data_IF_770897574434
#
_entry.id   IF_770897574434
#
_cell.length_a   1.000
_cell.length_b   1.000
_cell.length_c   1.000
_cell.angle_alpha   90.00
_cell.angle_beta   90.00
_cell.angle_gamma   90.00
#
_symmetry.space_group_name_H-M   'P 1'
#
loop_
_entity.id
_entity.type
_entity.pdbx_description
1 polymer ?
#
# COMPACT_ATOMS: atom_id res chain seq x y z
N UNK A 1 -41.84 -13.93 11.25
CA UNK A 1 -40.36 -14.58 11.02
C UNK A 1 -39.52 -13.44 9.87
N UNK A 2 -38.90 -12.30 10.14
CA UNK A 2 -38.36 -12.08 9.17
C UNK A 2 -38.23 -12.76 7.79
N UNK A 3 -38.63 -11.82 6.45
CA UNK A 3 -38.79 -12.38 5.66
C UNK A 3 -37.24 -12.51 5.04
N UNK A 4 -36.71 -14.24 4.86
CA UNK A 4 -35.52 -13.81 3.90
C UNK A 4 -34.82 -13.44 2.97
N UNK A 5 -34.37 -12.50 2.88
CA UNK A 5 -33.48 -11.90 1.76
C UNK A 5 -33.88 -12.30 0.09
N UNK A 6 -34.22 -13.64 -0.05
CA UNK A 6 -33.24 -14.65 -1.19
C UNK A 6 -33.52 -13.90 -2.81
N UNK A 7 -34.83 -12.55 -2.40
CA UNK A 7 -34.97 -12.58 -4.35
C UNK A 7 -35.14 -10.87 -3.97
N UNK A 8 -34.23 -10.20 -2.90
CA UNK A 8 -34.16 -8.50 -2.78
C UNK A 8 -33.38 -8.39 -4.05
N UNK A 9 -32.97 -7.21 -4.82
CA UNK A 9 -32.26 -6.35 -5.45
C UNK A 9 -31.73 -5.09 -5.08
N UNK A 10 -30.78 -4.96 -5.36
CA UNK A 10 -29.93 -4.15 -4.14
C UNK A 10 -29.16 -3.34 -5.44
N UNK A 11 -29.31 -1.84 -5.01
CA UNK A 11 -28.55 -0.68 -5.74
C UNK A 11 -27.32 -0.58 -5.08
N UNK A 12 -25.85 -0.14 -5.46
CA UNK A 12 -24.95 -0.03 -5.13
C UNK A 12 -24.42 1.19 -6.00
N UNK A 13 -24.13 2.04 -4.90
CA UNK A 13 -23.36 3.43 -5.47
C UNK A 13 -22.09 3.54 -4.91
N UNK A 14 -20.68 3.59 -5.21
CA UNK A 14 -19.92 3.91 -4.51
C UNK A 14 -18.95 4.56 -5.55
N UNK A 15 -17.82 5.70 -4.61
CA UNK A 15 -17.19 6.25 -5.32
C UNK A 15 -16.36 6.09 -4.36
N UNK A 16 -14.49 7.25 -4.93
CA UNK A 16 -13.52 7.56 -3.76
C UNK A 16 -12.99 8.74 -4.07
N UNK A 17 -12.04 9.10 -2.73
CA UNK A 17 -11.33 10.90 -3.01
C UNK A 17 -10.08 10.72 -3.40
N UNK A 18 -9.25 9.49 -3.87
CA UNK A 18 -8.29 9.32 -4.23
C UNK A 18 -7.71 10.25 -5.67
N UNK A 19 -6.76 11.30 -6.16
CA UNK A 19 -7.02 12.19 -7.49
C UNK A 19 -6.90 11.15 -8.44
N UNK A 20 -7.52 11.38 -9.25
CA UNK A 20 -7.84 11.08 -10.46
C UNK A 20 -6.41 10.43 -11.29
N UNK A 21 -5.95 9.11 -11.67
CA UNK A 21 -4.73 8.60 -12.42
C UNK A 21 -3.93 9.19 -11.54
N UNK A 22 -3.51 9.01 -10.31
CA UNK A 22 -2.72 8.77 -9.10
C UNK A 22 -1.76 7.20 -9.13
N UNK A 23 -2.78 6.48 -9.85
CA UNK A 23 -2.29 5.07 -9.55
C UNK A 23 -2.48 4.47 -8.80
N UNK A 24 -3.28 4.80 -7.46
CA UNK A 24 -3.94 3.88 -5.93
C UNK A 24 -4.57 2.86 -6.22
N UNK A 25 -4.33 2.08 -5.45
CA UNK A 25 -5.08 0.81 -5.54
C UNK A 25 -6.52 0.57 -4.63
N UNK A 26 -7.24 1.64 -5.64
CA UNK A 26 -8.87 1.89 -5.19
C UNK A 26 -9.50 0.89 -5.38
N UNK A 27 -9.21 -0.34 -6.05
CA UNK A 27 -9.45 -1.75 -6.44
C UNK A 27 -9.74 -1.93 -4.96
N UNK A 28 -8.70 -2.23 -5.00
CA UNK A 28 -8.91 -3.12 -2.63
C UNK A 28 -9.60 -2.59 -1.82
N UNK A 29 -9.84 -0.87 -1.83
CA UNK A 29 -11.08 0.08 -0.81
C UNK A 29 -12.52 -0.62 -1.23
N UNK A 30 -12.12 -0.07 -2.43
CA UNK A 30 -13.94 -0.40 -3.03
C UNK A 30 -14.49 -1.63 -3.07
N UNK A 31 -13.45 -2.54 -3.30
CA UNK A 31 -14.43 -4.19 -2.62
C UNK A 31 -14.55 -4.32 -1.92
N UNK A 32 -13.97 -4.08 -0.46
CA UNK A 32 -13.61 -4.25 0.89
C UNK A 32 -15.08 -3.05 1.15
N UNK A 33 -14.76 -2.15 0.94
CA UNK A 33 -16.12 -0.89 1.64
C UNK A 33 -17.93 -1.86 0.95
N UNK A 34 -17.86 -2.33 -0.45
CA UNK A 34 -18.83 -2.57 -1.07
C UNK A 34 -19.52 -4.13 -0.19
N UNK A 35 -17.75 -4.92 -0.13
CA UNK A 35 -18.32 -6.00 1.03
C UNK A 35 -19.18 -5.77 1.88
N UNK A 36 -18.53 -5.11 2.88
CA UNK A 36 -18.99 -4.50 4.20
C UNK A 36 -20.48 -4.09 4.42
N UNK A 37 -20.36 -3.18 3.29
CA UNK A 37 -22.20 -2.88 2.77
C UNK A 37 -22.98 -3.36 2.76
N UNK A 38 -22.25 -4.94 1.72
CA UNK A 38 -23.58 -5.88 1.30
C UNK A 38 -23.73 -6.67 2.48
N UNK A 39 -22.74 -7.26 3.22
CA UNK A 39 -22.69 -8.21 4.50
C UNK A 39 -24.07 -7.40 5.57
N UNK A 40 -23.75 -5.89 5.92
CA UNK A 40 -24.50 -5.44 6.77
C UNK A 40 -26.03 -5.26 6.45
N UNK A 41 -26.36 -4.95 4.98
CA UNK A 41 -27.59 -4.33 4.54
C UNK A 41 -28.30 -6.13 4.18
N UNK A 42 -27.73 -7.14 4.26
CA UNK A 42 -28.19 -8.68 4.15
C UNK A 42 -28.23 -9.49 5.39
N UNK A 43 -27.67 -9.21 5.91
CA UNK A 43 -27.34 -9.60 7.15
C UNK A 43 -26.59 -11.51 7.24
N UNK A 44 -25.61 -11.36 6.10
CA UNK A 44 -24.71 -12.33 5.61
C UNK A 44 -24.15 -13.03 6.59
N UNK A 45 -24.03 -13.85 6.73
CA UNK A 45 -22.90 -14.79 7.96
C UNK A 45 -21.87 -14.87 7.07
N UNK A 46 -21.27 -14.41 6.45
CA UNK A 46 -20.21 -14.64 5.89
C UNK A 46 -19.24 -13.44 6.31
N UNK A 47 -17.66 -13.28 6.08
CA UNK A 47 -17.26 -12.31 6.66
C UNK A 47 -16.49 -11.47 5.50
N UNK A 48 -16.19 -10.20 5.59
CA UNK A 48 -15.87 -8.90 4.72
C UNK A 48 -14.96 -9.56 3.95
N UNK A 49 -13.44 -10.12 4.71
CA UNK A 49 -12.34 -10.39 4.13
C UNK A 49 -12.79 -11.51 3.12
N UNK A 50 -13.32 -12.34 3.46
CA UNK A 50 -13.53 -13.73 2.47
C UNK A 50 -14.45 -13.06 1.07
N UNK A 51 -15.51 -11.71 1.15
CA UNK A 51 -16.37 -11.73 0.14
C UNK A 51 -15.75 -10.52 -0.28
N UNK A 52 -14.88 -9.79 -0.01
CA UNK A 52 -14.26 -8.98 -0.57
C UNK A 52 -13.16 -9.53 -1.39
N UNK A 53 -12.10 -10.76 -1.18
CA UNK A 53 -11.63 -11.12 -1.86
C UNK A 53 -12.19 -11.37 -3.37
N UNK A 54 -12.86 -12.07 -3.39
CA UNK A 54 -14.31 -12.51 -4.76
C UNK A 54 -13.75 -11.29 -5.62
N UNK A 55 -13.81 -9.98 -5.26
CA UNK A 55 -14.18 -8.87 -5.99
C UNK A 55 -12.26 -8.16 -6.50
N UNK A 56 -11.50 -8.35 -5.48
CA UNK A 56 -9.97 -8.41 -5.83
C UNK A 56 -9.00 -8.78 -4.48
N UNK A 57 -8.22 -9.42 -4.68
CA UNK A 57 -7.51 -10.67 -3.67
C UNK A 57 -7.06 -9.36 -2.92
N UNK A 58 -6.32 -8.51 -3.26
CA UNK A 58 -6.64 -7.20 -1.69
C UNK A 58 -7.06 -6.65 -1.16
N UNK A 59 -8.35 -6.68 -1.70
CA UNK A 59 -9.66 -5.85 -0.57
C UNK A 59 -9.79 -6.65 0.48
N UNK A 60 -9.05 -8.18 0.53
CA UNK A 60 -9.80 -9.02 1.73
C UNK A 60 -9.05 -8.39 3.07
N UNK A 61 -7.70 -8.02 2.59
CA UNK A 61 -6.47 -7.04 3.80
C UNK A 61 -7.35 -5.76 4.23
N UNK A 62 -7.96 -4.90 3.20
CA UNK A 62 -8.59 -4.01 4.28
C UNK A 62 -9.97 -4.05 5.05
N UNK A 63 -10.22 -5.40 5.22
CA UNK A 63 -11.19 -5.55 6.01
C UNK A 63 -10.81 -5.27 7.70
N UNK A 64 -9.64 -5.00 7.72
CA UNK A 64 -8.98 -4.91 9.44
C UNK A 64 -7.94 -3.36 9.53
N UNK A 65 -8.27 -3.01 10.44
CA UNK A 65 -7.10 -2.01 10.81
C UNK A 65 -5.68 -2.07 10.71
N UNK A 66 -4.43 -1.95 11.18
CA UNK A 66 -3.28 -2.41 11.81
C UNK A 66 -2.42 -3.10 10.60
N UNK A 67 -1.56 -4.08 10.86
CA UNK A 67 -1.38 -4.95 9.97
C UNK A 67 -1.71 -6.31 9.74
N UNK A 68 -2.25 -6.34 8.21
CA UNK A 68 -2.93 -7.65 8.45
C UNK A 68 -2.38 -8.60 7.30
N UNK A 69 -2.45 -9.65 7.66
CA UNK A 69 -1.83 -10.84 6.77
C UNK A 69 -3.02 -11.51 5.76
N UNK A 70 -2.44 -11.92 4.88
CA UNK A 70 -3.78 -13.18 3.90
C UNK A 70 -3.79 -14.33 4.05
N UNK A 71 -4.17 -15.11 4.53
CA UNK A 71 -3.68 -16.70 4.57
C UNK A 71 -4.15 -16.99 3.47
N UNK A 72 -3.59 -17.56 2.45
CA UNK A 72 -3.47 -18.19 1.26
C UNK A 72 -4.62 -19.38 1.37
N UNK A 73 -4.41 -20.13 2.40
CA UNK A 73 -5.67 -21.33 3.24
C UNK A 73 -4.85 -22.51 2.40
N UNK A 74 -5.19 -23.48 2.18
CA UNK A 74 -5.20 -25.17 1.97
C UNK A 74 -6.45 -25.80 1.00
N UNK A 75 -7.68 -25.21 1.12
CA UNK A 75 -8.58 -25.75 0.85
C UNK A 75 -9.02 -25.29 -0.41
N UNK A 76 -9.76 -26.01 -1.29
CA UNK A 76 -9.70 -26.06 -2.45
C UNK A 76 -11.36 -25.14 -2.80
N UNK A 77 -12.19 -24.67 -2.15
CA UNK A 77 -13.39 -23.79 -1.29
C UNK A 77 -13.02 -22.72 -1.17
N UNK A 78 -11.84 -22.27 -0.94
CA UNK A 78 -11.36 -21.00 0.11
C UNK A 78 -11.93 -20.91 0.64
N UNK A 79 -12.37 -21.42 1.81
CA UNK A 79 -13.41 -20.91 3.16
C UNK A 79 -12.01 -20.96 4.04
N UNK A 80 -10.39 -21.11 4.07
CA UNK A 80 -9.76 -20.92 4.70
C UNK A 80 -8.65 -19.75 4.28
N UNK A 81 -9.05 -19.46 2.76
CA UNK A 81 -8.60 -18.36 1.98
C UNK A 81 -8.68 -16.82 3.08
N UNK A 82 -8.66 -16.86 3.85
CA UNK A 82 -9.05 -15.50 4.74
C UNK A 82 -7.62 -14.67 5.18
N UNK A 83 -8.30 -13.13 5.18
CA UNK A 83 -7.41 -12.23 6.08
C UNK A 83 -7.73 -12.36 7.51
N UNK A 84 -6.58 -11.98 8.15
CA UNK A 84 -6.78 -11.80 10.04
C UNK A 84 -5.69 -10.64 10.20
N UNK A 85 -5.92 -10.03 11.19
CA UNK A 85 -5.57 -8.66 11.86
C UNK A 85 -4.27 -9.78 12.68
N UNK A 86 -3.12 -9.02 12.48
CA UNK A 86 -1.88 -9.40 12.85
C UNK A 86 -1.21 -8.93 14.49
N UNK A 87 -1.90 -7.99 14.37
CA UNK A 87 -1.47 -6.22 15.16
C UNK A 87 -2.58 -5.35 14.42
N UNK A 88 -3.38 -5.00 16.03
CA UNK A 88 -3.90 -3.36 14.92
C UNK A 88 -3.25 -2.25 14.84
N UNK A 89 -3.79 -1.08 14.79
CA UNK A 89 -3.17 -0.10 14.45
C UNK A 89 -2.41 0.85 15.91
N UNK A 90 -3.08 0.90 16.98
CA UNK A 90 -2.02 0.93 18.36
C UNK A 90 -0.80 0.20 18.79
N UNK A 91 -0.69 -1.02 17.72
CA UNK A 91 0.59 -1.45 17.63
C UNK A 91 2.10 -0.63 17.54
N UNK A 92 1.84 0.22 16.75
CA UNK A 92 2.98 0.96 16.44
C UNK A 92 2.38 2.08 16.06
N UNK A 93 2.43 3.00 17.04
CA UNK A 93 1.44 4.32 16.10
C UNK A 93 2.89 5.35 16.07
N UNK A 94 4.10 4.99 15.83
CA UNK A 94 5.59 5.66 15.53
C UNK A 94 5.87 5.13 14.28
N UNK A 95 5.04 3.89 13.45
CA UNK A 95 5.62 3.79 11.95
C UNK A 95 4.64 4.51 11.27
N UNK A 96 4.89 5.26 10.57
CA UNK A 96 4.29 6.18 9.20
C UNK A 96 4.30 5.78 7.72
N UNK A 97 3.49 5.99 6.59
CA UNK A 97 3.47 5.49 5.49
C UNK A 97 3.19 6.90 4.45
N UNK A 98 4.22 7.27 3.63
CA UNK A 98 3.98 8.09 2.88
C UNK A 98 3.59 7.61 1.66
N UNK A 99 2.79 7.92 0.28
CA UNK A 99 3.50 7.76 -1.35
C UNK A 99 3.51 8.51 -1.54
N UNK A 100 4.90 8.90 -2.38
CA UNK A 100 5.14 9.88 -3.59
C UNK A 100 4.43 9.25 -4.62
N UNK A 101 3.19 10.05 -4.95
CA UNK A 101 2.87 9.41 -6.57
C UNK A 101 3.72 10.19 -7.80
N UNK A 102 4.61 9.55 -8.34
CA UNK A 102 5.22 9.65 -9.82
C UNK A 102 4.12 9.87 -10.95
N UNK A 103 4.79 10.31 -12.04
CA UNK A 103 4.40 9.95 -13.41
C UNK A 103 3.98 8.55 -13.62
N UNK A 104 3.05 7.72 -13.88
CA UNK A 104 3.33 6.23 -14.54
C UNK A 104 3.74 6.34 -15.62
N UNK A 105 4.53 5.17 -15.90
CA UNK A 105 4.67 4.67 -17.38
C UNK A 105 3.21 4.25 -17.76
N UNK A 106 2.81 4.08 -19.25
CA UNK A 106 1.63 3.75 -19.89
C UNK A 106 1.61 2.28 -19.04
N UNK A 107 0.68 2.26 -18.35
CA UNK A 107 0.00 0.67 -18.05
C UNK A 107 -0.09 -0.61 -19.38
N UNK A 108 1.16 -1.01 -19.35
CA UNK A 108 1.17 -1.86 -20.71
C UNK A 108 0.34 -3.20 -20.16
N UNK A 109 0.27 -3.42 -18.82
CA UNK A 109 -0.79 -5.05 -18.70
C UNK A 109 -1.36 -5.12 -17.24
N UNK A 110 -2.66 -4.56 -16.91
CA UNK A 110 -3.43 -5.03 -15.13
C UNK A 110 -2.65 -6.06 -14.70
N UNK A 111 -2.44 -5.57 -13.44
CA UNK A 111 -1.99 -6.81 -12.31
C UNK A 111 -2.68 -7.72 -12.37
N UNK A 112 -3.71 -7.97 -12.53
CA UNK A 112 -4.38 -9.57 -12.90
C UNK A 112 -4.19 -10.37 -14.40
N UNK A 113 -4.05 -9.78 -15.01
CA UNK A 113 -3.27 -10.60 -15.97
C UNK A 113 -1.61 -10.49 -16.01
N UNK A 114 -0.91 -9.71 -15.38
CA UNK A 114 0.42 -9.36 -14.92
C UNK A 114 0.77 -11.02 -14.75
N UNK A 115 0.15 -10.90 -12.61
CA UNK A 115 0.60 -12.12 -12.17
C UNK A 115 0.34 -12.88 -12.62
N UNK A 116 -0.82 -13.52 -13.56
CA UNK A 116 -0.55 -14.76 -14.18
C UNK A 116 0.35 -15.03 -15.07
N UNK A 117 0.50 -14.43 -15.74
CA UNK A 117 1.83 -14.13 -16.78
C UNK A 117 2.94 -14.54 -16.03
N UNK A 118 3.09 -14.00 -15.32
CA UNK A 118 4.83 -14.12 -14.03
C UNK A 118 4.46 -15.43 -13.97
N UNK A 119 3.68 -15.76 -13.28
CA UNK A 119 3.54 -17.12 -12.72
C UNK A 119 3.75 -17.83 -13.55
N UNK A 120 3.18 -18.16 -15.27
CA UNK A 120 3.86 -18.71 -16.32
C UNK A 120 5.18 -18.96 -16.66
N UNK A 121 5.65 -18.13 -16.90
CA UNK A 121 6.72 -17.61 -17.45
C UNK A 121 8.35 -16.77 -16.90
N UNK A 122 7.89 -16.49 -15.51
CA UNK A 122 9.45 -15.90 -14.48
C UNK A 122 9.64 -17.27 -13.89
N UNK A 123 11.02 -17.69 -14.62
CA UNK A 123 11.51 -17.87 -13.90
C UNK A 123 11.74 -18.66 -11.99
N UNK A 124 11.81 -17.06 -11.72
CA UNK A 124 11.81 -16.93 -10.07
C UNK A 124 10.68 -16.73 -9.54
N UNK A 125 9.04 -17.39 -9.74
CA UNK A 125 8.20 -17.67 -9.20
C UNK A 125 8.39 -18.85 -8.47
N UNK A 126 8.64 -19.63 -8.79
CA UNK A 126 9.11 -21.22 -7.88
C UNK A 126 9.57 -21.22 -6.53
N UNK A 127 10.80 -20.26 -6.84
CA UNK A 127 11.85 -20.63 -5.22
C UNK A 127 11.04 -19.27 -4.54
N UNK A 128 10.19 -18.13 -5.20
CA UNK A 128 9.58 -17.43 -4.61
C UNK A 128 8.56 -17.91 -3.63
N UNK A 129 8.04 -18.65 -4.43
CA UNK A 129 6.26 -19.63 -3.35
C UNK A 129 6.82 -20.05 -2.89
N UNK A 130 7.79 -20.87 -2.98
CA UNK A 130 8.04 -21.97 -1.71
C UNK A 130 9.24 -22.36 -0.67
N UNK A 131 9.88 -21.15 -1.17
CA UNK A 131 11.17 -20.98 0.05
C UNK A 131 10.82 -19.08 0.52
N UNK A 132 10.89 -18.29 -0.44
CA UNK A 132 11.26 -16.81 -0.17
C UNK A 132 10.03 -16.48 0.57
N UNK A 133 8.84 -16.08 0.11
CA UNK A 133 7.89 -15.70 1.08
C UNK A 133 7.39 -16.43 1.88
N UNK A 134 7.48 -17.68 2.63
CA UNK A 134 7.77 -18.00 3.69
C UNK A 134 8.18 -18.14 4.98
N UNK A 135 9.70 -17.63 4.60
CA UNK A 135 10.71 -17.33 5.33
C UNK A 135 10.64 -15.51 5.71
N UNK A 136 10.17 -15.06 4.46
CA UNK A 136 9.83 -13.40 4.92
C UNK A 136 8.61 -13.02 6.08
N UNK A 137 7.65 -13.64 5.78
CA UNK A 137 6.36 -14.16 6.60
C UNK A 137 6.97 -13.91 7.51
N UNK A 138 8.06 -15.14 8.11
CA UNK A 138 8.25 -14.99 9.46
C UNK A 138 9.14 -14.23 10.17
N UNK A 139 10.15 -13.24 9.36
CA UNK A 139 11.04 -12.26 9.38
C UNK A 139 10.06 -11.15 10.07
N UNK A 140 9.00 -10.75 8.58
CA UNK A 140 8.05 -9.65 9.05
C UNK A 140 7.43 -10.13 10.26
N UNK A 141 6.50 -10.77 10.19
CA UNK A 141 5.73 -10.97 11.73
C UNK A 141 6.89 -10.87 13.08
N UNK A 142 7.98 -11.34 12.57
CA UNK A 142 9.14 -10.96 14.37
C UNK A 142 9.39 -9.62 14.36
N UNK A 143 9.52 -9.24 12.95
CA UNK A 143 10.13 -7.89 13.27
C UNK A 143 8.90 -6.61 13.36
N UNK A 144 7.64 -6.94 13.25
CA UNK A 144 6.48 -6.40 13.38
C UNK A 144 6.15 -6.10 15.23
N UNK A 145 5.81 -7.41 15.42
CA UNK A 145 5.57 -7.65 17.06
C UNK A 145 6.82 -6.99 17.97
N UNK A 146 8.43 -7.24 17.34
CA UNK A 146 9.02 -6.28 18.46
C UNK A 146 9.47 -4.77 17.93
N UNK A 147 8.84 -4.15 17.40
CA UNK A 147 8.98 -2.77 16.33
C UNK A 147 10.12 -2.70 15.94
N UNK A 148 10.81 -3.51 15.17
CA UNK A 148 12.12 -3.69 14.57
C UNK A 148 12.07 -2.72 13.41
N UNK A 149 12.09 -1.85 13.44
CA UNK A 149 12.21 -1.24 12.06
C UNK A 149 13.10 -1.17 10.75
N UNK A 150 14.31 -1.37 11.14
CA UNK A 150 15.35 -1.86 10.47
C UNK A 150 14.95 -3.34 9.52
N UNK A 151 15.21 -4.36 10.41
CA UNK A 151 14.77 -5.41 10.12
C UNK A 151 12.89 -5.65 8.71
N UNK A 152 11.96 -4.74 9.38
CA UNK A 152 10.86 -4.39 8.59
C UNK A 152 10.60 -4.02 7.70
N UNK A 153 11.68 -2.25 7.13
CA UNK A 153 12.29 -2.34 6.35
C UNK A 153 13.18 -2.85 5.03
N UNK A 154 14.17 -3.25 6.02
CA UNK A 154 14.69 -4.27 4.66
C UNK A 154 13.92 -5.43 4.11
N UNK A 155 12.79 -6.20 4.84
CA UNK A 155 12.15 -6.95 4.18
C UNK A 155 11.23 -6.16 3.14
N UNK A 156 10.99 -4.92 3.34
CA UNK A 156 9.78 -4.41 2.64
C UNK A 156 10.24 -4.03 1.38
N UNK A 157 12.39 -3.00 1.35
CA UNK A 157 12.50 -3.06 0.23
C UNK A 157 12.78 -4.49 -0.63
N UNK A 158 13.34 -5.12 -0.06
CA UNK A 158 13.51 -6.99 -0.61
C UNK A 158 12.20 -7.44 -1.15
N UNK A 159 11.33 -7.55 -0.46
CA UNK A 159 10.01 -7.99 -1.38
C UNK A 159 9.56 -6.95 -2.76
N UNK A 160 9.59 -5.49 -2.45
CA UNK A 160 9.47 -4.50 -3.69
C UNK A 160 10.42 -5.38 -4.85
N UNK A 161 11.91 -5.30 -4.61
CA UNK A 161 13.04 -5.48 -5.56
C UNK A 161 12.41 -6.95 -6.00
N UNK A 162 12.37 -7.92 -5.45
CA UNK A 162 12.17 -9.33 -5.97
C UNK A 162 10.62 -9.04 -7.04
N UNK A 163 9.68 -8.03 -6.41
CA UNK A 163 8.46 -8.00 -7.48
C UNK A 163 8.88 -7.48 -8.89
N UNK A 164 9.82 -6.41 -8.92
CA UNK A 164 10.10 -5.67 -10.11
C UNK A 164 11.20 -6.63 -11.15
N UNK A 165 12.04 -7.55 -10.25
CA UNK A 165 12.81 -8.86 -11.01
C UNK A 165 11.97 -9.58 -11.93
N UNK A 166 10.79 -10.07 -10.80
CA UNK A 166 9.62 -10.85 -11.59
C UNK A 166 9.39 -10.27 -12.83
N UNK A 167 8.60 -9.09 -12.60
CA UNK A 167 7.71 -8.59 -13.51
C UNK A 167 9.47 -8.35 -14.73
N UNK A 168 10.20 -8.13 -14.56
CA UNK A 168 11.35 -8.01 -15.45
C UNK A 168 11.98 -9.41 -16.20
N UNK A 169 11.86 -10.40 -15.53
CA UNK A 169 12.19 -12.16 -15.96
C UNK A 169 10.43 -12.43 -16.97
N UNK A 170 9.38 -12.00 -16.72
CA UNK A 170 8.30 -12.01 -17.23
C UNK A 170 8.35 -12.09 -18.77
N UNK A 171 7.69 -12.94 -19.61
CA UNK A 171 7.90 -13.24 -20.78
C UNK A 171 6.20 -13.03 -21.31
N UNK A 172 5.78 -12.15 -22.24
CA UNK A 172 6.58 -10.66 -22.24
C UNK A 172 7.21 -10.16 -20.79
N UNK A 173 8.34 -9.45 -21.15
CA UNK A 173 8.66 -8.39 -20.06
C UNK A 173 7.37 -6.98 -19.67
N UNK A 174 7.30 -7.33 -18.04
CA UNK A 174 6.44 -6.55 -17.87
C UNK A 174 7.10 -5.00 -16.67
N UNK A 175 7.17 -3.73 -17.04
CA UNK A 175 7.86 -2.84 -16.61
C UNK A 175 6.68 -1.63 -15.98
N UNK A 176 6.69 -1.96 -14.76
CA UNK A 176 5.88 -0.99 -14.14
C UNK A 176 6.01 0.32 -13.67
N UNK A 177 7.81 -0.08 -12.87
CA UNK A 177 8.82 1.46 -12.28
C UNK A 177 9.07 2.50 -13.95
N UNK A 178 9.19 3.66 -13.16
CA UNK A 178 10.00 4.58 -14.23
C UNK A 178 11.47 4.72 -13.81
N UNK A 179 12.18 5.80 -14.85
CA UNK A 179 13.11 5.95 -14.23
C UNK A 179 13.56 7.11 -12.92
N UNK A 180 11.89 7.78 -12.67
CA UNK A 180 11.75 8.21 -11.24
C UNK A 180 11.76 7.80 -10.12
N UNK A 181 11.04 6.05 -10.42
CA UNK A 181 10.97 5.41 -9.16
C UNK A 181 12.85 4.33 -8.92
N UNK A 182 13.14 4.46 -10.22
CA UNK A 182 14.16 3.89 -9.88
C UNK A 182 15.34 4.58 -9.14
N UNK A 183 15.33 6.35 -9.37
CA UNK A 183 15.69 7.35 -8.84
C UNK A 183 15.14 7.42 -7.30
N UNK A 184 13.79 7.21 -6.99
CA UNK A 184 13.52 6.79 -5.76
C UNK A 184 14.31 6.02 -5.05
N UNK A 185 14.62 4.79 -5.57
CA UNK A 185 15.10 3.48 -5.10
C UNK A 185 16.66 3.84 -4.46
N UNK A 186 17.64 4.70 -5.52
CA UNK A 186 18.64 5.08 -5.57
C UNK A 186 18.73 6.24 -4.34
N UNK A 187 17.41 6.88 -4.39
CA UNK A 187 17.62 8.24 -3.16
C UNK A 187 17.57 7.38 -1.72
N UNK A 188 16.43 6.61 -1.64
CA UNK A 188 16.37 5.77 -0.30
C UNK A 188 17.89 5.54 0.34
N UNK A 189 18.08 4.59 -0.44
CA UNK A 189 19.49 3.42 -0.29
C UNK A 189 20.99 4.51 0.02
N UNK A 190 21.00 6.11 -0.88
CA UNK A 190 21.78 7.03 -0.26
C UNK A 190 21.92 7.69 0.99
N UNK A 191 20.68 7.85 0.95
CA UNK A 191 20.18 8.63 1.95
C UNK A 191 20.50 7.86 3.70
N UNK A 192 20.01 6.25 3.56
CA UNK A 192 19.95 5.17 4.51
C UNK A 192 21.61 5.12 4.71
N UNK A 193 22.52 5.26 3.47
CA UNK A 193 24.03 4.94 3.65
C UNK A 193 24.65 5.98 4.43
N UNK A 194 24.03 7.80 4.19
CA UNK A 194 24.33 8.58 5.25
C UNK A 194 23.99 8.99 6.54
N UNK A 195 22.84 8.17 6.34
CA UNK A 195 22.26 8.06 8.24
C UNK A 195 23.27 6.61 9.13
N UNK A 196 23.71 5.75 8.44
CA UNK A 196 24.30 4.82 9.01
C UNK A 196 23.39 3.93 9.72
N UNK A 197 22.39 3.96 8.98
CA UNK A 197 20.89 2.88 9.38
C UNK A 197 19.66 2.75 8.50
N UNK A 198 19.03 1.73 9.03
CA UNK A 198 18.02 2.06 7.89
C UNK A 198 16.84 3.02 8.12
N UNK A 199 16.61 4.00 8.02
CA UNK A 199 15.65 5.06 8.38
C UNK A 199 14.76 5.30 7.71
N UNK A 200 14.50 5.10 6.07
CA UNK A 200 13.49 5.27 5.11
C UNK A 200 13.41 3.53 4.28
N UNK A 201 12.20 3.38 4.32
CA UNK A 201 12.19 2.11 3.33
C UNK A 201 11.26 2.39 2.25
N UNK A 202 11.34 2.05 1.18
CA UNK A 202 10.22 1.73 -0.07
C UNK A 202 10.11 0.61 -0.48
N UNK A 203 8.97 1.03 -0.94
CA UNK A 203 8.12 -0.63 -1.87
C UNK A 203 7.68 0.45 -3.49
N UNK A 204 7.06 -0.47 -3.86
CA UNK A 204 6.61 -0.34 -4.93
C UNK A 204 5.44 -1.50 -5.26
N UNK A 205 4.01 -1.27 -6.11
CA UNK A 205 3.03 -2.01 -6.57
C UNK A 205 2.43 -1.43 -7.64
N UNK A 206 2.70 -3.00 -8.62
CA UNK A 206 1.98 -2.94 -9.85
C UNK A 206 1.80 -1.19 -10.85
N UNK A 207 2.77 -0.22 -10.38
CA UNK A 207 2.88 1.17 -10.83
C UNK A 207 3.89 1.47 -10.70
N UNK A 208 4.03 2.98 -11.07
CA UNK A 208 5.52 3.90 -10.45
C UNK A 208 5.24 4.69 -9.46
N UNK A 209 4.52 4.53 -8.25
CA UNK A 209 4.45 5.09 -7.49
C UNK A 209 5.14 4.56 -5.96
N UNK A 210 6.16 5.07 -5.57
CA UNK A 210 7.11 4.84 -4.49
C UNK A 210 6.00 5.50 -3.11
N UNK A 211 5.82 3.92 -2.81
CA UNK A 211 5.42 4.38 -0.91
C UNK A 211 6.46 3.63 -0.31
N UNK A 212 6.19 4.93 0.77
CA UNK A 212 7.60 4.99 1.92
C UNK A 212 7.17 4.44 3.04
N UNK A 213 8.03 3.71 3.74
CA UNK A 213 7.89 3.51 5.84
C UNK A 213 8.52 4.47 6.35
N UNK A 214 8.65 5.21 7.13
CA UNK A 214 9.46 5.79 8.02
C UNK A 214 9.12 5.71 9.22
N UNK A 215 9.56 6.56 10.44
CA UNK A 215 9.03 6.05 11.90
C UNK A 215 8.90 7.78 11.96
N UNK A 216 7.90 7.94 12.69
CA UNK A 216 7.26 9.83 12.62
C UNK A 216 8.84 10.53 13.80
N UNK A 217 9.38 10.08 14.16
CA UNK A 217 10.91 11.09 14.65
C UNK A 217 11.51 11.39 12.94
N UNK A 218 11.68 10.72 12.39
CA UNK A 218 12.37 10.44 11.29
C UNK A 218 12.03 11.55 9.86
N UNK A 219 10.76 11.01 10.01
CA UNK A 219 9.76 11.81 8.65
C UNK A 219 10.17 13.16 8.19
N UNK A 220 10.29 13.75 9.29
CA UNK A 220 10.46 15.38 8.84
C UNK A 220 11.55 16.10 7.67
N UNK A 221 13.41 15.11 8.75
CA UNK A 221 13.85 14.99 7.43
C UNK A 221 13.96 14.37 6.79
N UNK A 222 13.59 13.13 6.48
CA UNK A 222 13.24 11.97 5.51
C UNK A 222 12.53 12.90 4.11
N UNK A 223 11.05 13.55 4.45
CA UNK A 223 10.81 14.36 3.86
C UNK A 223 11.36 15.51 3.08
N UNK A 224 12.36 16.99 3.64
CA UNK A 224 13.01 17.61 3.48
C UNK A 224 14.14 16.95 2.74
N UNK A 225 14.88 15.61 2.86
CA UNK A 225 16.24 15.22 1.85
C UNK A 225 14.89 14.49 0.94
N UNK A 226 13.60 14.00 0.59
CA UNK A 226 13.08 14.29 -1.10
C UNK A 226 12.92 15.39 -0.98
N UNK A 227 12.05 16.58 -0.58
CA UNK A 227 12.31 17.66 -1.50
C UNK A 227 13.53 18.25 -1.89
N UNK A 228 14.43 17.89 -1.70
CA UNK A 228 15.51 18.79 -2.27
C UNK A 228 16.37 17.92 -3.81
N UNK A 229 15.40 16.82 -3.50
CA UNK A 229 15.67 15.77 -4.71
C UNK A 229 14.46 15.75 -5.93
N UNK A 230 13.55 15.55 -5.41
CA UNK A 230 12.21 16.11 -5.78
C UNK A 230 11.05 17.34 -5.78
N UNK A 231 11.51 18.39 -5.79
CA UNK A 231 11.03 19.80 -5.46
C UNK A 231 9.59 19.73 -5.77
N UNK A 232 8.73 20.13 -4.76
CA UNK A 232 7.21 19.57 -4.31
C UNK A 232 6.59 20.83 -4.07
N UNK A 233 5.65 21.50 -3.99
CA UNK A 233 5.21 22.37 -3.49
C UNK A 233 4.09 21.92 -2.64
N UNK A 234 3.62 22.24 -1.57
CA UNK A 234 3.21 22.01 -0.61
C UNK A 234 1.65 21.99 -0.45
N UNK A 235 1.05 22.53 -1.54
CA UNK A 235 -0.06 22.68 -2.08
C UNK A 235 -0.57 21.03 -2.99
N UNK A 236 0.52 20.18 -3.18
CA UNK A 236 0.44 19.14 -3.59
C UNK A 236 0.36 17.62 -1.83
N UNK A 237 0.97 18.35 -1.22
CA UNK A 237 1.00 17.32 0.07
C UNK A 237 -0.43 17.29 0.64
N UNK A 238 -0.68 15.74 0.93
CA UNK A 238 -1.82 15.09 1.66
C UNK A 238 -1.49 14.79 2.93
N UNK A 239 -0.92 15.18 3.87
CA UNK A 239 -0.90 14.95 4.91
C UNK A 239 -2.10 14.78 6.09
N UNK A 240 -2.37 13.29 6.57
CA UNK A 240 -3.22 12.91 7.22
C UNK A 240 -3.00 13.87 8.50
N UNK A 241 -1.67 13.64 9.45
CA UNK A 241 -1.26 14.54 10.48
C UNK A 241 -0.89 15.96 10.11
N UNK A 242 -1.51 17.29 10.57
CA UNK A 242 -1.02 18.44 9.96
C UNK A 242 -0.02 18.98 11.13
N UNK A 243 0.27 18.14 12.04
CA UNK A 243 1.05 18.92 12.94
C UNK A 243 2.52 18.74 12.49
N UNK A 244 2.59 17.14 11.95
CA UNK A 244 3.95 16.49 11.54
C UNK A 244 3.95 16.96 10.19
N UNK A 245 3.62 17.82 9.25
CA UNK A 245 3.54 18.90 8.38
C UNK A 245 3.89 20.06 8.70
N UNK A 246 3.73 20.29 9.51
CA UNK A 246 4.55 21.68 10.06
C UNK A 246 5.93 21.51 10.67
N UNK A 247 5.91 20.39 10.96
CA UNK A 247 7.88 20.23 11.60
C UNK A 247 8.05 19.92 9.86
N UNK A 248 7.96 19.04 9.13
CA UNK A 248 8.43 19.31 8.14
C UNK A 248 8.64 20.17 7.33
N UNK A 249 7.92 22.01 7.54
CA UNK A 249 8.33 22.99 6.91
C UNK A 249 9.42 23.39 7.74
N UNK A 250 9.49 23.46 9.12
CA UNK A 250 10.70 24.02 9.74
C UNK A 250 11.91 23.32 9.68
N UNK A 251 12.05 21.90 8.79
CA UNK A 251 13.35 21.65 8.84
C UNK A 251 14.46 21.99 8.28
N UNK A 252 15.99 22.59 8.43
CA UNK A 252 16.64 22.46 8.08
C UNK A 252 18.00 21.83 7.98
N UNK A 253 17.87 20.85 6.26
CA UNK A 253 17.94 20.16 6.12
C UNK A 253 19.74 20.24 6.25
N UNK A 254 20.91 19.10 6.57
CA UNK A 254 21.77 18.87 6.84
C UNK A 254 22.62 18.93 5.15
N UNK A 255 23.72 19.91 5.19
CA UNK A 255 24.24 19.12 3.43
C UNK A 255 24.41 18.01 3.56
N UNK A 256 24.93 17.29 4.01
CA UNK A 256 25.16 15.84 3.69
C UNK A 256 23.83 15.15 3.17
N UNK A 257 22.61 15.64 3.19
CA UNK A 257 21.45 14.54 2.57
C UNK A 257 20.68 15.84 1.63
N UNK A 258 22.08 16.72 0.96
CA UNK A 258 21.69 17.06 -0.17
C UNK A 258 22.36 16.32 -1.56
N UNK A 259 22.29 16.27 -2.60
CA UNK A 259 23.09 15.93 -3.79
C UNK A 259 22.98 14.59 -3.84
N UNK A 260 22.54 13.90 -3.10
CA UNK A 260 22.84 12.28 -2.45
C UNK A 260 22.70 11.29 -4.22
N UNK A 261 21.94 11.91 -5.14
CA UNK A 261 21.89 11.37 -6.33
C UNK A 261 22.11 12.29 -7.66
N UNK A 262 22.01 11.77 -8.70
CA UNK A 262 22.35 12.79 -10.03
C UNK A 262 21.16 12.00 -10.71
N UNK A 263 19.69 13.00 -10.79
CA UNK A 263 18.57 12.58 -11.33
C UNK A 263 17.81 13.97 -11.53
N UNK A 264 17.64 14.28 -12.77
CA UNK A 264 16.39 15.63 -12.80
C UNK A 264 15.22 15.49 -11.80
N UNK A 265 15.57 17.00 -11.32
CA UNK A 265 14.76 17.48 -10.58
C UNK A 265 13.41 17.63 -10.70
N UNK A 266 12.34 17.27 -9.93
CA UNK A 266 10.92 17.62 -10.65
C UNK A 266 9.86 17.24 -9.56
N UNK A 267 8.89 17.83 -9.31
CA UNK A 267 8.25 17.57 -8.23
C UNK A 267 7.30 16.10 -8.58
N UNK A 268 6.79 15.74 -7.25
CA UNK A 268 6.11 14.86 -7.15
C UNK A 268 4.39 14.98 -8.24
N UNK A 269 3.49 14.10 -8.12
CA UNK A 269 2.44 14.88 -8.69
C UNK A 269 1.47 14.95 -7.65
N UNK A 270 1.76 13.96 -6.10
CA UNK A 270 1.62 14.65 -4.98
C UNK A 270 2.34 13.52 -3.72
N UNK A 271 2.46 14.06 -2.40
CA UNK A 271 2.74 13.64 -1.56
C UNK A 271 1.80 12.76 -0.49
N UNK A 272 1.29 11.57 -0.10
CA UNK A 272 0.40 11.39 0.87
C UNK A 272 1.27 11.15 2.24
N UNK A 273 0.71 11.31 3.17
CA UNK A 273 1.17 10.99 4.16
C UNK A 273 0.06 10.46 5.36
N UNK A 274 0.28 9.06 5.68
CA UNK A 274 -0.96 8.16 6.79
C UNK A 274 -0.52 7.77 7.62
N UNK A 275 -0.96 8.08 9.10
CA UNK A 275 -0.26 6.56 9.86
C UNK A 275 -1.14 5.43 9.44
N UNK A 276 -0.77 4.47 10.29
CA UNK A 276 -1.98 3.30 10.44
C UNK A 276 -3.21 3.69 10.84
N UNK A 277 -4.14 2.75 9.45
CA UNK A 277 -5.58 2.80 9.66
C UNK A 277 -6.16 2.11 10.71
N UNK A 278 -7.08 2.00 10.86
CA UNK A 278 -8.51 1.10 11.81
C UNK A 278 -9.32 0.40 11.13
N UNK A 279 -9.40 0.35 9.18
CA UNK A 279 -9.77 -0.48 8.65
C UNK A 279 -11.72 0.02 8.39
N UNK A 280 -12.49 -1.11 8.25
CA UNK A 280 -13.94 -0.20 6.87
C UNK A 280 -14.38 0.35 8.78
N UNK A 281 -15.00 1.61 8.04
CA UNK A 281 -16.32 2.62 9.11
C UNK A 281 -17.30 2.37 8.20
N UNK A 282 -18.44 1.97 8.99
CA UNK A 282 -19.69 2.39 8.89
C UNK A 282 -20.55 3.45 8.82
N UNK A 283 -20.78 4.55 8.06
CA UNK A 283 -21.25 5.63 8.20
C UNK A 283 -22.93 5.73 8.64
N UNK A 284 -23.57 6.90 9.41
CA UNK A 284 -24.84 7.23 9.12
C UNK A 284 -25.63 7.27 7.60
N UNK A 285 -26.93 7.29 7.97
CA UNK A 285 -27.75 7.78 6.61
C UNK A 285 -27.24 9.00 6.04
N UNK A 286 -27.24 10.11 6.87
CA UNK A 286 -26.23 11.81 6.51
C UNK A 286 -25.95 11.71 5.25
N UNK A 287 -24.83 10.87 5.15
CA UNK A 287 -23.69 10.42 4.38
C UNK A 287 -23.60 9.30 3.05
N UNK A 288 -24.91 8.97 2.92
CA UNK A 288 -25.45 8.08 1.92
C UNK A 288 -25.19 8.93 0.63
N UNK A 289 -24.73 8.32 -0.39
CA UNK A 289 -24.62 8.26 -1.56
C UNK A 289 -26.01 8.21 -2.21
N UNK A 290 -26.79 7.32 -1.70
CA UNK A 290 -28.25 6.84 -2.06
C UNK A 290 -28.90 7.86 -1.64
N UNK A 291 -29.64 9.06 -1.86
CA UNK A 291 -30.86 9.87 -1.40
C UNK A 291 -32.06 9.64 -1.10
N UNK A 292 -32.79 9.80 -0.25
CA UNK A 292 -33.86 9.37 -0.05
C UNK A 292 -35.21 9.47 -0.66
N UNK A 293 -35.98 8.81 -0.73
CA UNK A 293 -37.02 8.38 -1.46
C UNK A 293 -38.05 9.77 -0.76
N UNK A 294 -37.80 10.67 -1.80
CA UNK A 294 -39.07 11.60 -1.49
C UNK A 294 -40.54 10.87 -1.96
#
# INVERSE_FOLDING_TARGET
MPRRPENKKVNIVSENNFPTAAGMASSASGYCAMSAALIRAFKSTTNVSMLARLGSGSACRSAFGGFVMWNKGEKPDGSDCVATQFVDETHWPEIQVMCAVLKGAQKDVSSTKGMQQSLKTSPLMKKRISETVPERMKIASRAIKARDFATFAEIAMLESDDLQEICATTEPKITYATEDSYAMIRLVKAYNAKKGRTALAYTFDAGANCFLFVLKEDLPEAVAMLMEHFPTPFEKFFFGDRELLEKVKVVSLPDEYKKLIDHPKKPFEMLLQSPVGCGVKYLGPSESLIPPRV
#
